data_IF_582562678544
#
_entry.id   IF_582562678544
#
_cell.length_a   1.000
_cell.length_b   1.000
_cell.length_c   1.000
_cell.angle_alpha   90.00
_cell.angle_beta   90.00
_cell.angle_gamma   90.00
#
_symmetry.space_group_name_H-M   'P 1'
#
loop_
_entity.id
_entity.type
_entity.pdbx_description
1 polymer ?
#
# COMPACT_ATOMS: atom_id res chain seq x y z
N UNK A 1 -11.38 19.58 -32.97
CA UNK A 1 -10.52 18.38 -31.53
C UNK A 1 -11.75 18.09 -30.89
N UNK A 2 -11.53 16.46 -30.84
CA UNK A 2 -12.19 15.26 -30.26
C UNK A 2 -12.07 15.86 -28.18
N UNK A 3 -13.41 15.83 -27.97
CA UNK A 3 -13.50 16.22 -26.38
C UNK A 3 -12.69 14.49 -26.12
N UNK A 4 -11.93 14.11 -25.07
CA UNK A 4 -11.55 12.90 -24.64
C UNK A 4 -12.84 12.32 -24.11
N UNK A 5 -13.76 11.74 -24.68
CA UNK A 5 -15.32 11.25 -24.59
C UNK A 5 -15.56 10.56 -23.14
N UNK A 6 -14.21 9.49 -22.94
CA UNK A 6 -13.44 8.90 -21.70
C UNK A 6 -13.07 9.43 -20.30
N UNK A 7 -13.04 11.16 -20.82
CA UNK A 7 -12.23 12.29 -19.23
C UNK A 7 -13.56 12.36 -18.32
N UNK A 8 -13.38 11.31 -16.75
CA UNK A 8 -14.55 11.37 -15.73
C UNK A 8 -13.48 12.21 -14.82
N UNK A 9 -14.39 13.30 -15.13
CA UNK A 9 -14.26 14.57 -13.90
C UNK A 9 -14.34 14.40 -12.65
N UNK A 10 -14.12 14.41 -11.43
CA UNK A 10 -14.27 14.62 -10.25
C UNK A 10 -15.61 15.05 -9.99
N UNK A 11 -16.38 14.01 -9.55
CA UNK A 11 -17.97 14.39 -9.38
C UNK A 11 -18.10 14.86 -7.85
N UNK A 12 -18.93 15.94 -7.52
CA UNK A 12 -19.21 17.18 -7.15
C UNK A 12 -19.25 18.78 -7.33
N UNK A 13 -20.25 19.22 -6.16
CA UNK A 13 -20.64 20.67 -6.79
C UNK A 13 -18.87 21.63 -6.45
N UNK A 14 -18.21 22.08 -7.25
CA UNK A 14 -17.40 22.75 -7.37
C UNK A 14 -17.89 23.95 -6.00
N UNK A 15 -16.30 24.49 -5.63
CA UNK A 15 -16.63 25.95 -4.27
C UNK A 15 -17.28 27.05 -5.63
N UNK A 16 -18.26 27.83 -5.18
CA UNK A 16 -18.78 28.88 -5.95
C UNK A 16 -17.73 29.73 -6.30
N UNK A 17 -17.73 29.53 -7.88
CA UNK A 17 -16.52 30.41 -8.61
C UNK A 17 -16.69 32.10 -8.62
N UNK A 18 -17.85 32.44 -7.84
CA UNK A 18 -17.76 33.99 -7.47
C UNK A 18 -17.09 33.99 -6.18
N UNK A 19 -15.93 32.94 -5.15
CA UNK A 19 -16.15 33.01 -4.14
C UNK A 19 -14.41 33.88 -4.42
N UNK A 20 -13.42 35.33 -4.20
CA UNK A 20 -12.68 35.29 -4.71
C UNK A 20 -11.39 34.46 -4.29
N UNK A 21 -10.12 34.35 -4.74
CA UNK A 21 -9.06 33.90 -4.52
C UNK A 21 -8.42 34.16 -3.37
N UNK A 22 -7.91 33.31 -2.68
CA UNK A 22 -7.35 33.84 -1.47
C UNK A 22 -5.68 34.26 -1.91
N UNK A 23 -5.35 34.97 -1.03
CA UNK A 23 -3.59 35.07 -1.54
C UNK A 23 -2.49 34.02 -1.19
N UNK A 24 -1.67 33.65 -2.05
CA UNK A 24 -0.94 32.70 -1.40
C UNK A 24 0.07 32.27 -0.14
N UNK A 25 -0.36 33.66 -0.03
CA UNK A 25 0.24 33.94 1.67
C UNK A 25 -0.88 32.93 2.26
N UNK A 26 -2.05 33.58 2.12
CA UNK A 26 -3.11 32.84 3.39
C UNK A 26 -2.98 31.33 3.04
N UNK A 27 -3.28 31.23 1.88
CA UNK A 27 -2.83 29.77 1.60
C UNK A 27 -1.63 28.69 2.01
N UNK A 28 -0.44 29.02 2.17
CA UNK A 28 0.52 28.59 2.56
C UNK A 28 0.14 28.50 3.59
N UNK A 29 -0.54 29.78 4.86
CA UNK A 29 -0.69 29.63 6.30
C UNK A 29 -1.81 28.59 6.91
N UNK A 30 -2.63 28.39 5.93
CA UNK A 30 -3.83 27.45 6.26
C UNK A 30 -4.21 26.19 5.67
N UNK A 31 -3.32 25.66 4.44
CA UNK A 31 -2.98 24.33 3.82
C UNK A 31 -1.95 23.79 4.42
N UNK A 32 -2.39 22.59 5.07
CA UNK A 32 -1.57 21.71 5.32
C UNK A 32 -1.49 20.59 4.88
N UNK A 33 -2.60 20.14 3.75
CA UNK A 33 -2.60 18.50 2.98
C UNK A 33 -2.87 18.59 1.88
N UNK A 34 -3.12 17.85 0.56
CA UNK A 34 -3.89 17.59 -0.43
C UNK A 34 -5.61 17.84 -0.19
N UNK A 35 -6.17 17.13 0.68
CA UNK A 35 -7.45 17.21 1.02
C UNK A 35 -8.16 18.71 2.26
N UNK A 36 -7.36 19.22 2.11
CA UNK A 36 -7.01 20.88 2.16
C UNK A 36 -8.07 21.63 0.82
N UNK A 37 -7.47 21.24 -0.26
CA UNK A 37 -8.12 22.07 -1.22
C UNK A 37 -9.09 20.98 -1.87
N UNK A 38 -10.23 21.80 -2.61
CA UNK A 38 -11.50 21.77 -3.45
C UNK A 38 -10.87 20.83 -4.71
N UNK A 39 -10.35 19.10 -5.00
CA UNK A 39 -10.06 19.08 -6.09
C UNK A 39 -10.89 18.70 -7.31
N UNK A 40 -12.09 19.08 -7.29
CA UNK A 40 -13.49 18.94 -7.77
C UNK A 40 -13.50 20.33 -8.52
N UNK A 41 -12.74 21.52 -7.90
CA UNK A 41 -12.86 22.97 -8.12
C UNK A 41 -11.15 23.18 -9.30
N UNK A 42 -9.92 22.25 -8.40
CA UNK A 42 -9.17 22.51 -9.41
C UNK A 42 -8.94 21.93 -10.64
N UNK A 43 -9.68 20.66 -10.86
CA UNK A 43 -9.92 20.30 -12.49
C UNK A 43 -10.35 21.27 -13.24
N UNK A 44 -10.84 22.48 -12.86
CA UNK A 44 -11.95 23.12 -13.54
C UNK A 44 -11.66 24.31 -13.76
N UNK A 45 -10.67 24.82 -12.28
CA UNK A 45 -10.32 26.47 -12.56
C UNK A 45 -8.75 26.21 -12.61
N UNK A 46 -8.18 26.66 -13.61
CA UNK A 46 -6.57 27.03 -13.79
C UNK A 46 -6.09 28.12 -13.14
N UNK A 47 -6.68 28.84 -12.11
CA UNK A 47 -6.08 29.91 -11.66
C UNK A 47 -5.78 29.23 -10.11
N UNK A 48 -6.78 28.55 -9.56
CA UNK A 48 -6.69 27.58 -8.03
C UNK A 48 -5.69 26.59 -8.33
N UNK A 49 -6.12 25.98 -9.73
CA UNK A 49 -4.84 24.95 -10.32
C UNK A 49 -3.36 25.29 -10.20
N UNK A 50 -2.96 26.16 -10.39
CA UNK A 50 -1.93 26.75 -10.27
C UNK A 50 -1.13 27.18 -8.87
N UNK A 51 -2.29 27.54 -8.00
CA UNK A 51 -2.40 28.27 -7.01
C UNK A 51 -2.07 26.73 -5.63
N UNK A 52 -2.26 25.90 -6.10
CA UNK A 52 -1.96 24.35 -5.55
C UNK A 52 -0.68 23.87 -5.84
N UNK A 53 -0.35 24.29 -6.93
CA UNK A 53 0.87 23.98 -7.50
C UNK A 53 1.86 24.52 -6.87
N UNK A 54 1.61 25.63 -6.53
CA UNK A 54 3.21 27.09 -5.93
C UNK A 54 2.57 26.61 -4.45
N UNK A 55 1.57 26.20 -3.75
CA UNK A 55 1.82 25.88 -2.44
C UNK A 55 2.34 24.47 -2.64
N UNK A 56 2.14 23.77 -2.85
CA UNK A 56 3.31 22.41 -3.22
C UNK A 56 4.48 22.77 -3.42
N UNK A 57 4.78 23.13 -4.14
CA UNK A 57 6.31 23.49 -3.91
C UNK A 57 6.84 24.47 -3.02
N UNK A 58 6.14 25.31 -2.64
CA UNK A 58 6.64 25.98 -1.65
C UNK A 58 7.16 24.83 -0.50
N UNK A 59 5.50 24.00 -0.26
CA UNK A 59 6.18 23.52 1.35
C UNK A 59 6.89 22.29 0.82
N UNK A 60 6.97 21.92 -0.12
CA UNK A 60 8.28 20.82 -0.51
C UNK A 60 9.56 21.80 -0.35
N UNK A 61 9.68 23.02 -0.66
CA UNK A 61 11.33 23.87 0.07
C UNK A 61 11.54 24.17 1.17
N UNK A 62 10.39 24.36 2.19
CA UNK A 62 10.33 24.49 3.12
C UNK A 62 10.44 23.64 3.93
N UNK A 63 9.78 22.26 3.83
CA UNK A 63 9.47 20.96 4.89
C UNK A 63 10.59 20.26 4.50
N UNK A 64 10.83 19.34 5.52
CA UNK A 64 11.84 18.04 5.51
C UNK A 64 10.34 17.03 4.98
N UNK A 65 10.72 16.00 4.01
CA UNK A 65 9.96 14.90 4.09
C UNK A 65 10.14 13.79 5.52
N UNK A 66 10.93 13.71 5.89
CA UNK A 66 11.10 13.08 7.22
C UNK A 66 11.00 13.74 8.44
N UNK A 67 9.42 13.68 8.76
CA UNK A 67 8.45 14.34 9.23
C UNK A 67 8.84 14.37 11.39
N UNK A 68 9.36 12.85 11.31
CA UNK A 68 9.68 12.54 12.74
C UNK A 68 11.15 11.61 12.83
N UNK A 69 11.71 11.82 14.07
CA UNK A 69 13.23 11.62 14.07
C UNK A 69 13.17 10.48 15.28
N UNK A 70 14.32 10.16 15.65
CA UNK A 70 14.81 8.96 16.74
C UNK A 70 14.34 9.57 17.95
N UNK A 71 13.94 9.15 19.13
CA UNK A 71 13.59 9.50 20.19
C UNK A 71 11.96 10.83 19.97
N UNK A 72 11.47 10.67 19.07
CA UNK A 72 10.18 12.07 18.78
C UNK A 72 9.36 11.34 19.51
N UNK A 73 8.35 12.08 20.01
CA UNK A 73 7.41 11.43 20.65
C UNK A 73 5.78 11.69 20.20
N UNK A 74 5.05 10.81 19.68
CA UNK A 74 3.88 11.32 18.72
C UNK A 74 2.52 10.95 20.03
N UNK A 75 1.88 11.47 19.98
CA UNK A 75 0.37 11.26 20.79
C UNK A 75 -0.66 10.93 18.89
N UNK A 76 -1.07 9.66 19.12
CA UNK A 76 -2.02 9.14 18.46
C UNK A 76 -3.93 9.68 19.04
N UNK A 77 -4.35 9.81 18.42
CA UNK A 77 -6.17 9.45 18.64
C UNK A 77 -6.71 8.30 18.05
N UNK A 78 -7.01 7.36 18.84
CA UNK A 78 -7.11 5.78 18.12
C UNK A 78 -8.27 5.87 17.16
N UNK A 79 -8.40 4.70 16.60
CA UNK A 79 -9.00 4.75 14.98
C UNK A 79 -9.54 6.14 14.31
N UNK A 80 -8.75 7.07 14.78
CA UNK A 80 -9.40 8.39 13.62
C UNK A 80 -8.48 8.41 12.68
N UNK A 81 -9.51 8.52 11.52
CA UNK A 81 -8.86 8.97 10.19
C UNK A 81 -9.44 10.29 9.46
N UNK A 82 -9.30 11.15 9.14
CA UNK A 82 -9.16 12.80 8.88
C UNK A 82 -10.63 12.97 8.30
N UNK A 83 -10.98 13.38 7.32
CA UNK A 83 -12.03 13.40 6.29
C UNK A 83 -12.92 12.19 6.38
N UNK A 84 -14.17 12.03 6.78
CA UNK A 84 -15.34 11.26 7.00
C UNK A 84 -15.55 10.87 5.60
N UNK A 85 -14.76 9.84 4.94
CA UNK A 85 -15.29 8.98 3.71
C UNK A 85 -16.72 8.48 4.14
N UNK A 86 -17.64 8.30 2.66
CA UNK A 86 -18.21 7.72 2.54
C UNK A 86 -18.30 5.95 3.10
N UNK A 87 -18.83 5.01 4.37
CA UNK A 87 -18.52 3.68 4.64
C UNK A 87 -18.91 2.83 3.22
N UNK A 88 -17.96 2.55 2.42
CA UNK A 88 -17.52 2.03 1.33
C UNK A 88 -16.43 0.85 1.69
N UNK A 89 -17.09 -0.20 1.77
CA UNK A 89 -16.36 -1.42 2.05
C UNK A 89 -16.57 -1.84 0.81
N UNK A 90 -14.83 -2.98 0.20
CA UNK A 90 -15.08 -3.84 -0.79
C UNK A 90 -15.78 -4.93 -0.72
N UNK A 91 -16.64 -5.12 -2.23
CA UNK A 91 -17.86 -6.08 -2.14
C UNK A 91 -17.44 -7.18 -1.72
N UNK A 92 -16.58 -7.82 -2.24
CA UNK A 92 -16.17 -9.61 -2.03
C UNK A 92 -15.57 -9.41 -0.88
N UNK A 93 -16.16 -10.27 0.47
CA UNK A 93 -15.08 -10.82 1.75
C UNK A 93 -14.60 -11.85 0.99
N UNK A 94 -13.39 -12.38 1.85
CA UNK A 94 -12.60 -12.91 1.87
C UNK A 94 -13.04 -14.39 2.57
N UNK A 95 -13.19 -15.11 1.92
CA UNK A 95 -13.43 -16.74 1.77
C UNK A 95 -12.30 -17.38 2.21
N UNK A 96 -12.07 -17.87 3.20
CA UNK A 96 -10.72 -18.79 3.11
C UNK A 96 -11.06 -20.26 3.24
N UNK A 97 -12.49 -20.56 3.12
CA UNK A 97 -12.60 -22.08 2.63
C UNK A 97 -12.49 -22.18 1.08
N UNK A 98 -11.92 -21.50 0.09
CA UNK A 98 -11.73 -21.15 -1.14
C UNK A 98 -10.18 -21.43 -1.37
N UNK A 99 -9.19 -21.17 -0.07
CA UNK A 99 -7.88 -21.29 -0.08
C UNK A 99 -7.62 -22.87 -0.44
N UNK A 100 -6.64 -23.57 -1.62
CA UNK A 100 -6.11 -24.66 -1.68
C UNK A 100 -5.68 -24.85 -0.17
N UNK A 101 -5.73 -26.56 0.13
CA UNK A 101 -5.59 -27.19 1.39
C UNK A 101 -4.11 -26.78 1.79
N UNK A 102 -2.93 -27.00 0.99
CA UNK A 102 -1.32 -26.72 1.08
C UNK A 102 -1.44 -25.60 1.46
N UNK A 103 -2.21 -24.12 1.08
CA UNK A 103 -2.44 -22.65 1.59
C UNK A 103 -3.02 -22.78 2.64
N UNK A 104 -3.73 -23.65 2.89
CA UNK A 104 -4.44 -23.30 4.53
C UNK A 104 -3.39 -23.90 5.84
N UNK A 105 -2.70 -25.10 5.25
CA UNK A 105 -1.74 -25.73 6.18
C UNK A 105 -0.31 -25.21 6.23
N UNK A 106 0.19 -24.18 4.96
CA UNK A 106 0.93 -23.26 5.27
C UNK A 106 0.88 -21.57 6.33
N UNK A 107 -0.44 -21.52 6.37
CA UNK A 107 -0.56 -20.48 7.01
C UNK A 107 -0.89 -20.51 8.33
N UNK A 108 -1.22 -21.82 9.10
CA UNK A 108 -1.21 -22.77 10.28
C UNK A 108 -0.10 -22.44 10.94
N UNK A 109 1.18 -23.18 9.80
CA UNK A 109 2.69 -23.53 10.26
C UNK A 109 3.42 -22.37 10.27
N UNK A 110 3.05 -21.02 9.77
CA UNK A 110 3.80 -20.12 9.82
C UNK A 110 3.18 -18.89 10.48
N UNK A 111 1.93 -19.26 11.63
CA UNK A 111 1.59 -18.14 12.60
C UNK A 111 2.09 -17.90 13.59
N UNK A 112 1.91 -16.78 13.53
CA UNK A 112 2.94 -15.59 14.61
C UNK A 112 2.12 -15.45 15.81
N UNK A 113 2.12 -14.92 16.78
CA UNK A 113 1.53 -14.37 18.16
C UNK A 113 1.55 -13.15 17.74
N UNK A 114 0.45 -12.37 18.35
CA UNK A 114 0.73 -10.77 17.74
C UNK A 114 1.55 -10.22 18.71
N UNK A 115 2.51 -9.08 18.84
CA UNK A 115 2.93 -8.63 19.56
C UNK A 115 2.55 -8.00 20.60
N UNK A 116 1.72 -7.29 20.68
CA UNK A 116 0.70 -6.59 21.49
C UNK A 116 -0.37 -7.81 22.49
N UNK A 117 -0.62 -8.90 22.02
CA UNK A 117 -1.03 -10.23 23.05
C UNK A 117 -0.06 -10.47 23.45
N UNK A 118 1.29 -11.01 23.61
CA UNK A 118 2.37 -11.28 24.02
C UNK A 118 3.03 -10.44 25.00
N UNK A 119 2.69 -9.31 24.50
CA UNK A 119 3.02 -8.12 25.67
C UNK A 119 2.07 -8.13 26.88
N UNK A 120 0.65 -8.08 26.79
CA UNK A 120 -0.23 -8.09 27.27
C UNK A 120 -0.88 -6.73 27.22
N UNK A 121 -0.89 -5.91 26.49
CA UNK A 121 -1.45 -4.85 26.60
C UNK A 121 -2.81 -4.49 24.80
N UNK A 122 -2.67 -5.72 24.20
CA UNK A 122 -3.74 -5.90 23.23
C UNK A 122 -5.20 -5.11 23.59
N UNK A 123 -5.78 -5.09 24.81
CA UNK A 123 -6.93 -5.36 25.24
C UNK A 123 -7.30 -3.77 25.63
N UNK A 124 -5.94 -3.39 26.11
CA UNK A 124 -6.71 -1.76 26.59
C UNK A 124 -5.89 -1.40 25.65
N UNK A 125 -5.77 -1.46 24.46
CA UNK A 125 -5.25 -0.60 23.43
C UNK A 125 -6.59 -0.90 22.28
N UNK A 126 -7.15 -1.88 22.34
CA UNK A 126 -8.30 -2.02 21.47
C UNK A 126 -9.32 -0.94 21.93
N UNK A 127 -9.44 -0.94 23.36
CA UNK A 127 -10.44 0.33 24.14
C UNK A 127 -9.74 1.43 24.37
N UNK A 128 -8.79 1.95 23.70
CA UNK A 128 -8.05 3.14 24.25
C UNK A 128 -8.65 4.28 23.30
N UNK A 129 -8.90 5.38 23.46
CA UNK A 129 -9.29 6.24 23.04
C UNK A 129 -7.96 7.25 22.09
N UNK A 130 -6.78 7.20 22.78
CA UNK A 130 -5.09 7.78 22.89
C UNK A 130 -4.92 6.85 23.19
N UNK A 131 -3.21 6.93 22.63
CA UNK A 131 -2.03 6.41 22.96
C UNK A 131 -0.92 7.28 22.30
N UNK A 132 0.19 7.39 23.33
CA UNK A 132 1.85 7.80 23.16
C UNK A 132 2.66 6.65 22.12
N UNK A 133 3.50 6.91 21.68
CA UNK A 133 4.14 6.59 21.00
C UNK A 133 5.62 7.07 20.66
N UNK A 134 6.99 6.36 20.96
CA UNK A 134 8.72 7.29 20.53
C UNK A 134 8.92 6.56 19.93
N UNK A 135 9.35 7.08 18.68
CA UNK A 135 9.88 6.35 17.50
C UNK A 135 11.43 5.95 18.34
N UNK A 136 11.90 5.30 17.36
CA UNK A 136 13.13 4.47 17.40
C UNK A 136 14.12 4.64 16.68
N UNK A 137 13.55 4.90 15.30
CA UNK A 137 14.65 4.70 14.29
C UNK A 137 13.48 5.22 12.93
N UNK A 138 13.89 5.48 11.75
CA UNK A 138 13.45 5.57 10.03
C UNK A 138 13.55 4.23 10.16
N UNK A 139 12.90 3.62 9.84
CA UNK A 139 12.74 2.27 8.70
C UNK A 139 13.28 2.23 6.64
N UNK A 140 12.40 3.08 6.27
CA UNK A 140 12.46 3.40 5.04
C UNK A 140 11.80 4.94 5.32
N UNK A 141 12.46 5.62 4.69
CA UNK A 141 12.12 7.42 4.09
C UNK A 141 11.82 6.63 2.75
N UNK A 142 10.30 6.59 2.10
CA UNK A 142 9.34 6.77 1.79
C UNK A 142 10.36 7.04 0.07
N UNK A 143 9.75 6.22 -0.88
CA UNK A 143 10.95 6.33 -2.33
C UNK A 143 10.66 8.06 -2.91
N UNK A 144 11.18 8.10 -3.42
CA UNK A 144 11.13 9.59 -4.49
C UNK A 144 9.71 9.78 -4.49
N UNK A 145 9.08 8.59 -4.79
CA UNK A 145 7.72 8.85 -5.52
C UNK A 145 6.49 8.67 -4.21
N UNK A 146 7.38 7.98 -3.06
CA UNK A 146 6.33 7.53 -2.28
C UNK A 146 5.79 9.21 -1.36
N UNK A 147 4.49 9.13 -0.34
CA UNK A 147 3.78 9.62 0.02
C UNK A 147 3.92 9.10 1.71
N UNK A 148 4.65 7.75 1.96
CA UNK A 148 4.65 7.54 3.10
C UNK A 148 5.95 7.39 3.70
N UNK A 149 6.54 7.53 5.02
CA UNK A 149 7.56 7.05 5.96
C UNK A 149 7.08 6.30 6.82
N UNK A 150 8.26 4.92 6.63
CA UNK A 150 7.82 4.02 8.07
C UNK A 150 8.96 4.18 8.71
N UNK A 151 8.59 4.26 10.03
CA UNK A 151 9.56 3.85 11.58
C UNK A 151 9.07 2.75 12.53
N UNK A 152 10.12 2.58 12.75
CA UNK A 152 9.85 1.59 14.38
C UNK A 152 10.05 2.47 15.10
N UNK A 153 8.65 2.12 16.20
CA UNK A 153 8.76 2.53 17.54
C UNK A 153 7.87 1.51 18.34
N UNK A 154 7.70 2.05 19.46
CA UNK A 154 7.00 1.79 20.60
C UNK A 154 6.24 2.34 21.81
N UNK A 155 4.76 1.61 21.59
CA UNK A 155 3.63 2.52 22.82
C UNK A 155 4.30 2.83 24.36
N UNK A 156 4.51 4.13 24.41
CA UNK A 156 4.56 4.39 25.75
C UNK A 156 4.04 4.76 26.68
N UNK A 157 2.02 4.86 26.62
CA UNK A 157 1.68 5.16 27.29
C UNK A 157 0.03 5.24 26.38
N UNK A 158 -0.79 4.05 27.08
CA UNK A 158 -2.54 4.38 26.59
C UNK A 158 -3.31 4.94 27.55
N UNK A 159 -4.16 6.02 27.19
CA UNK A 159 -4.84 6.78 27.87
C UNK A 159 -4.54 7.29 29.01
N UNK A 160 -3.35 7.77 29.13
CA UNK A 160 -2.25 8.41 29.99
C UNK A 160 -1.76 6.86 30.56
N UNK A 161 -2.14 5.62 31.39
CA UNK A 161 -1.18 5.37 31.86
C UNK A 161 -0.51 4.06 30.83
N UNK A 162 1.14 4.06 31.65
CA UNK A 162 2.07 3.69 31.17
C UNK A 162 2.36 2.34 30.87
N UNK A 163 2.77 2.01 29.38
CA UNK A 163 2.96 0.60 29.08
C UNK A 163 4.08 0.29 28.47
N UNK A 164 4.77 -0.87 28.71
CA UNK A 164 5.44 -1.61 28.12
C UNK A 164 5.31 -2.32 26.59
N UNK A 165 5.85 -2.04 25.67
CA UNK A 165 5.47 -2.84 24.29
C UNK A 165 6.21 -2.92 23.53
N UNK A 166 6.15 -3.70 22.64
CA UNK A 166 7.25 -4.29 21.88
C UNK A 166 7.38 -3.41 20.69
N UNK A 167 8.61 -3.81 19.83
CA UNK A 167 8.74 -2.56 18.62
C UNK A 167 7.58 -3.04 18.00
N UNK A 168 7.19 -1.65 16.94
CA UNK A 168 5.96 -1.76 16.32
C UNK A 168 6.09 -0.94 15.09
N UNK A 169 5.59 -1.36 13.89
CA UNK A 169 5.56 -0.50 12.64
C UNK A 169 4.80 0.62 12.80
N UNK A 170 5.48 1.67 12.13
CA UNK A 170 4.76 3.12 12.35
C UNK A 170 4.48 3.28 10.88
N UNK A 171 3.40 3.34 9.88
CA UNK A 171 4.01 3.96 9.00
C UNK A 171 2.91 5.06 8.61
N UNK A 172 3.61 6.22 8.75
CA UNK A 172 2.75 8.01 8.36
C UNK A 172 2.66 8.24 6.85
N UNK A 173 1.24 8.85 6.50
CA UNK A 173 1.14 9.23 5.25
C UNK A 173 1.02 11.07 5.50
N UNK A 174 2.00 11.34 4.33
CA UNK A 174 2.22 12.72 4.08
C UNK A 174 2.20 13.08 2.59
N UNK A 175 0.96 13.40 2.28
CA UNK A 175 0.91 14.39 0.45
C UNK A 175 1.57 15.06 0.05
N UNK A 176 1.61 16.02 0.79
CA UNK A 176 2.45 16.96 0.50
C UNK A 176 4.16 17.45 -0.28
N UNK A 177 4.13 15.71 0.02
CA UNK A 177 5.80 15.26 -0.09
C UNK A 177 5.83 14.48 -1.64
N UNK A 178 4.40 14.66 -2.27
CA UNK A 178 4.16 13.84 -3.66
C UNK A 178 4.82 14.61 -4.93
N UNK A 179 5.75 13.39 -5.85
CA UNK A 179 6.44 14.27 -6.52
C UNK A 179 5.26 14.59 -7.54
N UNK A 180 5.22 15.85 -7.84
CA UNK A 180 3.75 16.65 -9.27
C UNK A 180 5.05 17.39 -9.64
N UNK A 181 4.81 17.27 -11.14
CA UNK A 181 5.27 18.26 -12.19
C UNK A 181 4.56 19.22 -12.16
N UNK A 182 4.94 20.70 -11.96
CA UNK A 182 4.36 22.17 -11.90
C UNK A 182 4.32 21.47 -13.40
N UNK A 183 2.76 22.42 -13.92
CA UNK A 183 2.47 21.98 -15.30
C UNK A 183 3.47 23.79 -15.60
N UNK A 184 3.78 23.74 -17.46
CA UNK A 184 4.50 24.89 -17.64
C UNK A 184 3.49 26.40 -18.08
N UNK A 185 3.44 27.20 -17.47
CA UNK A 185 2.12 28.46 -17.29
C UNK A 185 2.14 28.83 -18.84
N UNK A 186 3.21 28.36 -19.96
CA UNK A 186 3.07 28.77 -21.01
C UNK A 186 2.66 28.19 -22.09
N UNK A 187 2.51 26.98 -22.01
CA UNK A 187 1.77 25.78 -22.93
C UNK A 187 0.03 26.28 -23.41
N UNK A 188 -0.06 26.35 -24.60
CA UNK A 188 -1.03 27.04 -25.18
C UNK A 188 -2.38 25.89 -25.17
N UNK A 189 -2.00 24.92 -24.71
CA UNK A 189 -3.12 23.29 -24.79
C UNK A 189 -3.50 23.48 -23.10
N UNK A 190 -2.49 24.39 -22.59
CA UNK A 190 -2.67 24.00 -21.13
C UNK A 190 -4.67 24.06 -20.14
N UNK A 191 -5.29 24.47 -20.60
CA UNK A 191 -7.00 24.29 -20.16
C UNK A 191 -7.01 23.19 -20.33
N UNK A 192 -7.26 22.25 -21.84
CA UNK A 192 -7.45 21.00 -21.91
C UNK A 192 -6.81 20.48 -21.03
N UNK A 193 -5.24 20.24 -20.74
CA UNK A 193 -4.82 19.08 -20.17
C UNK A 193 -5.00 19.33 -18.26
N UNK A 194 -5.86 20.68 -17.81
CA UNK A 194 -5.93 20.68 -16.65
C UNK A 194 -6.74 19.77 -15.66
N UNK A 195 -7.61 18.67 -16.25
CA UNK A 195 -8.20 17.78 -15.28
C UNK A 195 -6.44 16.73 -15.21
N UNK A 196 -6.43 15.97 -16.41
CA UNK A 196 -5.06 15.80 -16.36
C UNK A 196 -3.70 15.59 -15.26
N UNK A 197 -3.54 16.57 -15.14
CA UNK A 197 -2.29 17.15 -14.17
C UNK A 197 -2.95 16.77 -12.78
N UNK A 198 -4.30 16.54 -12.26
CA UNK A 198 -4.63 15.64 -10.96
C UNK A 198 -4.64 14.14 -10.90
N UNK A 199 -4.36 13.78 -12.46
CA UNK A 199 -4.64 12.09 -12.10
C UNK A 199 -3.37 11.16 -11.49
N UNK A 200 -2.60 12.21 -11.23
CA UNK A 200 -1.75 11.42 -10.24
C UNK A 200 -1.39 11.70 -8.75
N UNK A 201 -2.68 12.87 -8.37
CA UNK A 201 -2.61 13.49 -7.03
C UNK A 201 -3.47 12.54 -6.37
N UNK A 202 -2.60 12.47 -5.13
CA UNK A 202 -3.16 11.45 -4.35
C UNK A 202 -3.56 12.24 -2.88
N UNK A 203 -4.47 11.30 -2.14
CA UNK A 203 -4.86 11.85 -0.55
C UNK A 203 -4.27 11.29 0.44
N UNK A 204 -3.37 11.37 1.18
CA UNK A 204 -2.95 10.69 1.96
C UNK A 204 -4.23 9.95 2.92
N UNK A 205 -5.59 10.06 3.15
CA UNK A 205 -5.89 9.58 4.10
C UNK A 205 -6.82 8.46 3.26
N UNK A 206 -6.67 8.43 1.79
CA UNK A 206 -7.63 7.70 0.91
C UNK A 206 -6.39 6.26 0.87
N UNK A 207 -5.27 6.64 0.95
CA UNK A 207 -4.44 5.65 0.44
C UNK A 207 -3.56 4.67 1.93
N UNK A 208 -4.46 5.51 3.59
CA UNK A 208 -4.39 4.67 4.78
C UNK A 208 -5.90 3.78 4.85
N UNK A 209 -6.87 4.57 4.08
CA UNK A 209 -8.22 3.92 4.31
C UNK A 209 -8.02 2.82 3.21
N UNK A 210 -7.03 2.96 1.76
CA UNK A 210 -7.20 1.53 1.19
C UNK A 210 -6.43 0.39 1.95
N UNK A 211 -5.31 1.34 2.26
CA UNK A 211 -4.85 -0.01 3.22
C UNK A 211 -5.20 -0.71 4.53
N UNK A 212 -5.60 0.02 4.87
CA UNK A 212 -6.19 -0.42 6.21
C UNK A 212 -7.41 -1.28 5.68
N UNK A 213 -8.38 -1.27 4.57
CA UNK A 213 -9.36 -1.87 3.89
C UNK A 213 -8.45 -3.41 3.54
N UNK A 214 -7.35 -3.13 2.61
CA UNK A 214 -6.68 -4.42 2.70
C UNK A 214 -6.81 -4.89 3.79
N UNK A 215 -5.95 -4.42 5.09
CA UNK A 215 -5.26 -5.37 6.24
C UNK A 215 -6.83 -5.94 6.79
N UNK A 216 -7.64 -5.42 7.18
CA UNK A 216 -9.21 -6.12 7.23
C UNK A 216 -9.50 -6.90 7.10
N UNK A 217 -9.80 -7.07 5.20
CA UNK A 217 -10.14 -8.14 4.52
C UNK A 217 -9.16 -9.08 4.51
N UNK A 218 -7.88 -9.23 4.68
CA UNK A 218 -6.54 -9.81 5.03
C UNK A 218 -6.90 -10.24 6.48
N UNK A 219 -7.48 -9.98 7.23
CA UNK A 219 -7.77 -10.43 8.57
C UNK A 219 -7.19 -11.52 9.28
N UNK A 220 -7.32 -12.85 8.20
CA UNK A 220 -7.61 -14.29 8.86
C UNK A 220 -6.18 -14.71 8.32
N UNK A 221 -5.06 -13.88 7.78
CA UNK A 221 -3.67 -14.48 7.22
C UNK A 221 -2.85 -13.10 8.28
N UNK A 222 -3.21 -12.65 9.22
CA UNK A 222 -2.69 -11.66 9.93
C UNK A 222 -1.94 -12.21 10.63
N UNK A 223 -0.68 -11.97 11.21
CA UNK A 223 0.52 -12.78 11.67
C UNK A 223 1.31 -13.91 10.68
N UNK A 224 0.71 -14.59 9.63
CA UNK A 224 1.43 -15.34 8.75
C UNK A 224 1.88 -14.43 7.68
N UNK A 225 1.43 -14.75 6.48
CA UNK A 225 2.06 -13.97 5.34
C UNK A 225 2.09 -12.28 5.13
N UNK A 226 1.27 -11.64 6.00
CA UNK A 226 1.09 -10.45 6.28
C UNK A 226 1.45 -10.06 7.57
N UNK A 227 1.64 -8.81 7.94
CA UNK A 227 1.90 -8.74 9.59
C UNK A 227 0.64 -8.14 10.41
N UNK A 228 0.62 -8.86 11.91
CA UNK A 228 -0.47 -8.25 12.39
C UNK A 228 -0.91 -6.41 12.14
N UNK A 229 -2.20 -6.04 11.86
CA UNK A 229 -2.48 -4.85 11.85
C UNK A 229 -3.11 -4.21 13.00
N UNK A 230 -3.07 -2.84 13.61
CA UNK A 230 -3.13 -2.86 14.70
C UNK A 230 -4.54 -1.46 14.81
N UNK A 231 -4.51 -0.69 13.51
CA UNK A 231 -5.30 0.01 12.93
C UNK A 231 -5.31 1.67 12.25
N UNK A 232 -5.54 1.93 11.89
CA UNK A 232 -5.28 3.80 11.21
C UNK A 232 -5.57 4.50 12.13
N UNK A 233 -4.71 5.50 12.39
CA UNK A 233 -4.78 6.20 13.20
C UNK A 233 -4.65 8.03 13.17
N UNK A 234 -4.86 8.80 13.92
CA UNK A 234 -4.59 10.08 13.84
C UNK A 234 -2.97 10.32 14.92
N UNK A 235 -2.34 11.04 14.04
CA UNK A 235 -0.77 11.26 14.56
C UNK A 235 -0.85 12.89 15.03
N UNK A 236 -0.56 13.39 16.19
CA UNK A 236 -0.09 14.66 16.17
C UNK A 236 1.82 14.30 16.68
N UNK A 237 2.07 14.78 15.76
CA UNK A 237 3.57 15.25 15.84
C UNK A 237 4.09 16.33 16.98
N UNK A 238 5.43 16.40 16.80
CA UNK A 238 6.20 17.20 17.98
C UNK A 238 6.22 18.65 17.02
N UNK A 239 6.33 19.04 15.77
CA UNK A 239 5.86 20.54 15.26
C UNK A 239 4.01 20.81 15.43
N UNK A 240 3.33 19.93 16.16
CA UNK A 240 2.03 20.19 15.59
C UNK A 240 1.03 19.76 14.60
N UNK A 241 2.01 19.16 13.63
CA UNK A 241 1.56 18.29 12.26
C UNK A 241 0.55 17.13 12.91
N UNK A 242 -0.41 17.18 12.12
CA UNK A 242 -1.23 15.82 12.28
C UNK A 242 -1.67 14.79 10.71
N UNK A 243 -1.01 14.10 10.86
CA UNK A 243 -0.91 13.07 9.74
C UNK A 243 -1.85 11.86 10.27
N UNK A 244 -2.31 11.52 9.30
CA UNK A 244 -2.90 9.94 9.16
C UNK A 244 -1.64 8.79 9.05
N UNK A 245 -2.14 7.79 9.69
CA UNK A 245 -1.08 6.55 10.03
C UNK A 245 -1.71 4.98 10.01
N UNK A 246 -0.81 4.40 10.01
CA UNK A 246 -1.18 3.04 10.24
C UNK A 246 -0.04 2.29 11.41
N UNK A 247 -0.32 1.94 12.10
CA UNK A 247 0.20 0.76 13.30
C UNK A 247 0.24 -0.69 13.21
N UNK A 248 1.37 -1.43 12.94
CA UNK A 248 1.25 -2.59 12.60
C UNK A 248 2.16 -3.32 13.19
N UNK A 249 2.78 -4.56 13.22
CA UNK A 249 3.90 -5.79 13.78
C UNK A 249 4.77 -5.57 13.20
N UNK A 250 5.73 -4.95 13.48
CA UNK A 250 7.06 -4.56 13.18
C UNK A 250 7.91 -6.04 12.84
N UNK A 251 7.84 -6.46 11.66
CA UNK A 251 8.82 -7.55 11.02
C UNK A 251 10.15 -7.61 11.07
N UNK A 252 10.86 -8.18 11.70
CA UNK A 252 12.34 -7.82 11.60
C UNK A 252 12.95 -9.00 10.81
N UNK A 253 12.50 -8.57 9.38
CA UNK A 253 12.70 -9.35 8.59
C UNK A 253 14.35 -9.21 7.71
N UNK A 254 14.22 -9.61 6.22
CA UNK A 254 15.27 -9.58 5.40
C UNK A 254 14.98 -9.06 4.29
N UNK A 255 15.00 -7.80 3.22
CA UNK A 255 14.89 -7.65 1.91
C UNK A 255 15.04 -8.95 1.37
N UNK A 256 14.77 -9.18 0.27
CA UNK A 256 14.80 -10.16 -1.00
C UNK A 256 16.13 -10.00 -1.51
N UNK A 257 17.15 -8.62 -2.02
CA UNK A 257 18.14 -8.29 -2.17
C UNK A 257 19.71 -8.49 -1.16
N UNK A 258 18.71 -8.64 0.17
CA UNK A 258 20.14 -8.83 1.16
C UNK A 258 21.09 -9.70 1.05
N UNK A 259 21.95 -9.76 1.56
CA UNK A 259 22.95 -10.50 1.40
C UNK A 259 22.35 -11.97 1.99
N UNK A 260 21.97 -11.70 2.94
CA UNK A 260 20.89 -13.32 3.37
C UNK A 260 20.64 -13.33 2.68
N UNK A 261 19.63 -13.36 1.75
CA UNK A 261 18.84 -13.91 0.53
C UNK A 261 20.03 -14.43 -0.51
N UNK A 262 20.75 -14.30 -0.33
CA UNK A 262 22.06 -14.61 -1.51
C UNK A 262 22.89 -16.17 -0.72
N UNK A 263 22.95 -15.84 0.46
CA UNK A 263 23.62 -17.01 1.21
C UNK A 263 22.55 -17.77 1.59
N UNK A 264 21.15 -17.80 1.55
CA UNK A 264 20.46 -19.12 1.52
C UNK A 264 20.82 -19.98 1.05
N UNK A 265 20.42 -21.65 1.31
CA UNK A 265 20.84 -23.08 0.76
C UNK A 265 19.51 -22.97 0.32
N UNK A 266 19.81 -23.82 -0.88
CA UNK A 266 18.64 -24.19 -1.93
C UNK A 266 17.05 -24.41 -1.65
N UNK A 267 17.34 -25.50 -0.18
CA UNK A 267 16.06 -25.78 0.78
C UNK A 267 15.55 -24.42 1.44
N UNK A 268 16.33 -23.64 1.47
CA UNK A 268 15.66 -22.39 2.70
C UNK A 268 14.93 -21.81 1.32
N UNK A 269 15.62 -21.20 0.11
CA UNK A 269 15.07 -20.26 -0.84
C UNK A 269 13.81 -21.42 -1.25
N UNK A 270 13.94 -22.57 -1.36
CA UNK A 270 12.55 -23.33 -2.12
C UNK A 270 11.80 -23.13 -0.66
N UNK A 271 11.82 -23.08 0.18
CA UNK A 271 10.70 -22.64 1.02
C UNK A 271 9.92 -21.25 0.99
N UNK A 272 10.94 -20.36 1.02
CA UNK A 272 10.60 -19.08 0.60
C UNK A 272 9.82 -18.36 -0.51
N UNK A 273 10.79 -19.14 -1.81
CA UNK A 273 9.91 -19.27 -2.89
C UNK A 273 8.23 -20.26 -3.01
N UNK A 274 8.14 -20.98 -2.66
CA UNK A 274 6.59 -21.63 -1.85
C UNK A 274 5.74 -20.55 -1.21
N UNK A 275 6.22 -20.13 -0.10
CA UNK A 275 5.70 -19.20 0.88
C UNK A 275 5.09 -17.75 -0.02
N UNK A 276 5.62 -17.74 -0.75
CA UNK A 276 5.72 -16.20 -1.74
C UNK A 276 4.19 -16.49 -2.87
N UNK A 277 4.33 -17.84 -3.17
CA UNK A 277 3.17 -18.38 -3.94
C UNK A 277 1.72 -18.33 -2.84
N UNK A 278 2.08 -18.68 -1.83
CA UNK A 278 0.85 -19.14 -1.02
C UNK A 278 0.16 -17.91 -0.39
N UNK A 279 1.16 -16.84 -0.20
CA UNK A 279 1.01 -15.41 0.26
C UNK A 279 0.21 -14.54 -1.12
N UNK A 280 0.47 -14.86 -2.26
CA UNK A 280 -0.18 -14.70 -3.65
C UNK A 280 -1.58 -15.26 -3.47
N UNK A 281 -1.27 -16.70 -3.61
CA UNK A 281 -3.04 -16.70 -3.42
C UNK A 281 -3.77 -16.06 -2.52
N UNK A 282 -3.56 -16.33 -1.34
CA UNK A 282 -4.33 -15.40 -0.08
C UNK A 282 -4.77 -14.13 -0.63
N UNK A 283 -3.64 -13.46 -1.06
CA UNK A 283 -4.16 -12.34 -2.08
C UNK A 283 -5.40 -12.08 -3.01
N UNK A 284 -5.00 -13.55 -3.69
CA UNK A 284 -5.89 -13.78 -5.20
C UNK A 284 -7.82 -13.89 -4.51
N UNK A 285 -7.86 -14.84 -3.48
CA UNK A 285 -8.79 -15.20 -3.21
C UNK A 285 -9.57 -14.27 -1.86
N UNK A 286 -8.58 -13.13 -1.30
CA UNK A 286 -9.53 -12.12 -0.96
C UNK A 286 -9.40 -10.96 -1.83
N UNK A 287 -9.74 -10.93 -3.10
CA UNK A 287 -9.56 -10.08 -3.84
C UNK A 287 -8.96 -8.84 -3.59
N UNK A 288 -7.79 -9.01 -3.52
CA UNK A 288 -6.82 -7.96 -3.32
C UNK A 288 -5.78 -7.71 -4.46
N UNK A 289 -5.79 -7.22 -5.07
CA UNK A 289 -4.34 -7.16 -6.05
C UNK A 289 -3.56 -5.72 -5.63
N UNK A 290 -2.37 -6.82 -5.74
CA UNK A 290 -0.73 -5.79 -5.26
C UNK A 290 -0.46 -4.86 -6.42
N UNK A 291 -0.55 -3.61 -6.71
CA UNK A 291 -0.17 -3.43 -7.91
C UNK A 291 1.40 -2.81 -8.04
N UNK A 292 1.88 -2.42 -6.73
CA UNK A 292 3.27 -1.98 -6.74
C UNK A 292 4.41 -3.30 -6.69
N UNK A 293 4.01 -4.62 -7.38
CA UNK A 293 5.00 -5.41 -6.70
C UNK A 293 6.73 -5.25 -7.14
N UNK A 294 7.48 -4.92 -6.49
CA UNK A 294 9.16 -4.65 -6.42
C UNK A 294 9.44 -5.35 -5.24
N UNK A 295 10.81 -5.68 -4.98
CA UNK A 295 11.82 -6.36 -4.36
C UNK A 295 11.24 -5.82 -2.90
N UNK A 296 10.93 -4.57 -2.31
CA UNK A 296 10.51 -3.76 -1.27
C UNK A 296 9.49 -4.39 -0.21
N UNK A 297 8.73 -4.92 -1.50
CA UNK A 297 6.99 -5.36 -1.04
C UNK A 297 7.32 -6.78 -0.47
N UNK A 298 8.73 -7.98 0.04
CA UNK A 298 8.58 -8.91 0.24
C UNK A 298 9.57 -9.08 1.20
N UNK A 299 9.13 -9.32 2.93
CA UNK A 299 10.28 -9.64 3.75
C UNK A 299 10.41 -10.99 3.93
N UNK A 300 11.60 -11.56 4.02
CA UNK A 300 11.80 -12.80 4.34
C UNK A 300 11.97 -12.62 6.03
N UNK A 301 11.40 -13.65 6.78
CA UNK A 301 11.55 -13.69 7.75
C UNK A 301 11.24 -15.52 8.34
N UNK A 302 12.31 -15.82 9.47
CA UNK A 302 12.27 -16.97 10.40
C UNK A 302 11.36 -16.83 11.51
N UNK A 303 10.05 -17.76 11.67
CA UNK A 303 9.40 -17.77 12.93
C UNK A 303 9.89 -17.96 13.85
N UNK A 304 10.19 -17.35 14.90
CA UNK A 304 11.41 -17.81 16.42
C UNK A 304 10.55 -19.07 16.80
N UNK A 305 9.16 -19.34 16.83
CA UNK A 305 8.42 -20.38 17.37
C UNK A 305 8.74 -21.90 17.02
N UNK A 306 8.69 -22.02 15.39
CA UNK A 306 8.61 -23.15 15.04
C UNK A 306 9.86 -23.11 13.98
N UNK A 307 10.59 -22.26 13.94
CA UNK A 307 12.14 -22.52 12.93
C UNK A 307 11.94 -22.16 11.51
N UNK A 308 10.90 -21.63 11.17
CA UNK A 308 10.26 -21.73 9.61
C UNK A 308 10.67 -20.86 8.81
N UNK A 309 10.84 -20.25 7.94
CA UNK A 309 11.53 -19.98 6.95
C UNK A 309 10.14 -19.15 6.26
N UNK A 310 9.47 -18.26 5.94
CA UNK A 310 8.41 -17.92 5.24
C UNK A 310 8.72 -15.95 4.52
N UNK A 311 7.34 -15.93 3.71
CA UNK A 311 7.87 -14.32 3.52
C UNK A 311 6.40 -13.87 3.92
N UNK A 312 7.12 -12.53 4.16
CA UNK A 312 5.88 -11.61 4.83
C UNK A 312 5.85 -10.37 3.58
N UNK A 313 4.25 -10.47 2.88
CA UNK A 313 4.30 -8.92 2.33
C UNK A 313 3.96 -7.93 3.21
N UNK A 314 3.91 -6.91 2.46
CA UNK A 314 3.71 -5.65 3.35
C UNK A 314 3.78 -4.74 2.39
N UNK A 315 3.08 -2.88 2.36
CA UNK A 315 2.87 -2.01 1.76
C UNK A 315 1.58 -2.19 0.99
N UNK A 316 0.00 -2.19 1.51
CA UNK A 316 -0.78 -2.41 0.64
C UNK A 316 -1.50 -1.14 0.72
N UNK A 317 -0.42 -0.16 0.25
CA UNK A 317 -1.26 1.56 0.06
C UNK A 317 -1.85 1.44 -1.20
N UNK A 318 -0.59 0.88 -1.87
CA UNK A 318 -1.08 0.97 -4.06
C UNK A 318 -1.71 -0.28 -4.39
N UNK A 319 -2.76 -1.13 -3.51
CA UNK A 319 -3.23 -2.22 -3.69
C UNK A 319 -5.09 -2.01 -4.24
N UNK A 320 -5.57 -2.62 -4.94
CA UNK A 320 -6.70 -2.65 -5.61
C UNK A 320 -7.76 -3.87 -5.22
N UNK A 321 -8.66 -3.14 -4.92
CA UNK A 321 -9.90 -4.28 -4.66
C UNK A 321 -11.32 -3.86 -5.04
N UNK A 322 -12.51 -5.04 -5.36
CA UNK A 322 -13.38 -4.77 -6.52
C UNK A 322 -14.28 -3.80 -5.09
N UNK A 323 -14.71 -2.44 -5.76
CA UNK A 323 -15.45 -1.60 -5.06
C UNK A 323 -17.02 -1.10 -5.66
N UNK A 324 -17.16 -1.93 -6.90
CA UNK A 324 -18.17 -1.47 -7.54
C UNK A 324 -18.56 -2.63 -8.63
N UNK A 325 -20.16 -3.29 -8.19
CA UNK A 325 -20.22 -4.74 -8.76
C UNK A 325 -20.22 -5.37 -10.49
N UNK A 326 -19.85 -4.16 -10.92
CA UNK A 326 -19.79 -3.98 -12.61
C UNK A 326 -17.96 -3.65 -13.12
N UNK A 327 -17.09 -3.74 -12.37
CA UNK A 327 -15.97 -3.24 -12.14
C UNK A 327 -14.78 -4.99 -11.71
N UNK A 328 -14.29 -5.25 -12.80
CA UNK A 328 -13.16 -6.62 -12.21
C UNK A 328 -12.00 -5.70 -11.90
N UNK A 329 -11.99 -6.81 -10.84
CA UNK A 329 -10.44 -5.51 -9.85
C UNK A 329 -9.41 -6.59 -10.97
N UNK A 330 -8.43 -6.01 -11.58
CA UNK A 330 -7.23 -6.84 -12.66
C UNK A 330 -6.09 -7.52 -11.34
N UNK A 331 -6.82 -8.52 -11.15
CA UNK A 331 -5.66 -9.39 -10.22
C UNK A 331 -4.41 -9.98 -11.15
N UNK A 332 -3.07 -10.03 -10.22
CA UNK A 332 -1.75 -9.98 -10.79
C UNK A 332 -0.95 -10.67 -10.19
N UNK A 333 -1.12 -10.96 -8.95
CA UNK A 333 -0.60 -11.07 -7.81
C UNK A 333 0.29 -12.65 -8.42
N UNK A 334 0.15 -13.80 -8.97
CA UNK A 334 0.76 -14.74 -9.21
C UNK A 334 2.02 -14.05 -10.18
N UNK A 335 1.87 -13.48 -11.51
CA UNK A 335 2.94 -13.17 -12.17
C UNK A 335 3.60 -11.53 -11.84
N UNK A 336 3.36 -11.17 -10.58
CA UNK A 336 3.83 -9.62 -10.08
C UNK A 336 4.83 -10.51 -9.06
N UNK A 337 4.34 -11.25 -8.42
CA UNK A 337 5.43 -12.03 -7.27
C UNK A 337 6.34 -12.35 -8.23
N UNK A 338 6.09 -13.39 -8.58
CA UNK A 338 6.94 -14.25 -9.98
C UNK A 338 8.18 -13.12 -10.80
N UNK A 339 7.76 -12.44 -10.81
CA UNK A 339 8.48 -11.27 -11.63
C UNK A 339 9.90 -10.65 -10.68
N UNK A 340 9.06 -10.47 -9.22
CA UNK A 340 9.84 -9.79 -8.03
C UNK A 340 10.86 -10.93 -8.08
N UNK A 341 10.36 -12.36 -7.92
CA UNK A 341 11.52 -13.77 -7.71
C UNK A 341 12.81 -13.78 -8.96
N UNK A 342 11.57 -13.75 -9.83
CA UNK A 342 12.81 -13.53 -11.04
C UNK A 342 13.84 -12.50 -10.96
N UNK A 343 13.66 -11.47 -10.35
CA UNK A 343 14.76 -10.58 -10.71
C UNK A 343 14.43 -9.25 -11.63
N UNK A 344 12.66 -9.29 -12.17
CA UNK A 344 12.98 -8.54 -13.30
C UNK A 344 12.55 -7.16 -12.73
N UNK A 345 12.27 -7.28 -11.28
CA UNK A 345 11.27 -5.88 -10.77
C UNK A 345 12.39 -5.70 -9.43
N UNK A 346 13.73 -5.21 -9.35
CA UNK A 346 14.55 -5.02 -8.50
C UNK A 346 15.50 -6.24 -8.50
N UNK A 347 16.36 -5.75 -7.54
CA UNK A 347 17.47 -6.96 -7.78
C UNK A 347 16.91 -8.44 -6.26
N UNK A 348 17.02 -9.16 -6.66
CA UNK A 348 17.22 -10.54 -5.64
C UNK A 348 17.94 -11.38 -5.65
N UNK A 349 17.74 -12.00 -4.59
CA UNK A 349 19.38 -13.02 -4.10
C UNK A 349 18.81 -14.54 -4.35
N UNK A 350 17.66 -14.72 -5.20
CA UNK A 350 17.41 -16.30 -5.47
C UNK A 350 17.85 -16.49 -6.63
N UNK A 351 17.81 -18.10 -7.04
CA UNK A 351 18.12 -18.94 -7.86
C UNK A 351 17.24 -18.55 -8.61
N UNK A 352 16.83 -18.57 -10.36
CA UNK A 352 16.40 -18.03 -11.06
C UNK A 352 15.30 -19.62 -11.57
N UNK A 353 15.92 -20.53 -11.37
CA UNK A 353 15.98 -22.04 -12.14
C UNK A 353 15.32 -22.52 -10.64
N UNK A 354 15.48 -22.25 -9.44
CA UNK A 354 14.67 -22.82 -8.48
C UNK A 354 13.38 -22.09 -8.23
N UNK A 355 13.10 -21.08 -8.82
CA UNK A 355 11.92 -20.03 -8.92
C UNK A 355 11.15 -20.68 -9.82
N UNK A 356 11.80 -21.34 -11.07
CA UNK A 356 11.14 -21.76 -12.11
C UNK A 356 10.13 -23.27 -11.84
N UNK A 357 11.23 -23.71 -10.82
CA UNK A 357 10.85 -25.07 -10.46
C UNK A 357 9.99 -25.20 -9.41
N UNK A 358 10.03 -24.10 -8.35
CA UNK A 358 9.05 -24.15 -7.17
C UNK A 358 8.19 -23.42 -6.35
N UNK A 359 7.71 -22.30 -7.65
CA UNK A 359 7.23 -21.24 -7.54
C UNK A 359 5.83 -22.20 -7.95
N UNK A 360 5.45 -23.06 -8.83
CA UNK A 360 4.28 -23.49 -9.07
C UNK A 360 3.74 -22.98 -9.71
N UNK A 361 2.66 -23.73 -10.46
CA UNK A 361 1.65 -23.31 -11.72
C UNK A 361 0.42 -22.02 -11.66
N UNK A 362 0.26 -21.57 -12.26
CA UNK A 362 -1.02 -20.15 -11.73
C UNK A 362 -2.24 -21.32 -11.61
N UNK A 363 -3.29 -20.48 -10.94
CA UNK A 363 -4.20 -21.07 -10.87
C UNK A 363 -4.82 -20.33 -12.03
N UNK A 364 -6.40 -21.40 -12.29
CA UNK A 364 -7.25 -21.03 -13.42
C UNK A 364 -7.82 -19.95 -13.78
N UNK A 365 -8.04 -18.91 -12.63
CA UNK A 365 -8.43 -17.77 -12.46
C UNK A 365 -7.16 -16.42 -12.84
N UNK A 366 -5.70 -16.87 -13.11
CA UNK A 366 -4.75 -15.89 -12.94
C UNK A 366 -4.95 -15.54 -14.93
N UNK A 367 -4.62 -14.16 -14.77
CA UNK A 367 -4.99 -14.03 -16.03
C UNK A 367 -3.02 -13.74 -16.64
N UNK A 368 -3.46 -14.63 -18.23
CA UNK A 368 -1.97 -14.54 -18.68
C UNK A 368 -2.53 -12.93 -19.88
N UNK A 369 -1.41 -12.44 -20.17
CA UNK A 369 -1.31 -11.49 -21.11
C UNK A 369 -0.84 -12.60 -22.10
N UNK A 370 -1.50 -13.04 -23.59
CA UNK A 370 -1.14 -13.61 -24.86
C UNK A 370 -0.77 -13.09 -26.15
N UNK A 371 -0.20 -13.42 -26.74
CA UNK A 371 -0.13 -13.13 -28.17
C UNK A 371 -0.93 -14.05 -28.93
N UNK A 372 -2.23 -13.58 -29.19
CA UNK A 372 -2.50 -14.91 -30.09
C UNK A 372 -2.60 -14.15 -31.49
N UNK A 373 -1.88 -14.95 -32.50
CA UNK A 373 -2.15 -14.31 -33.80
C UNK A 373 -3.84 -15.04 -34.15
N UNK A 374 -4.27 -14.01 -34.56
CA UNK A 374 -5.45 -13.57 -34.84
C UNK A 374 -5.72 -13.84 -36.86
N UNK A 375 -4.87 -13.31 -36.99
CA UNK A 375 -4.31 -13.20 -38.63
C UNK A 375 -2.60 -13.34 -38.22
N UNK A 376 -2.09 -14.35 -39.66
CA UNK A 376 -1.34 -14.04 -39.08
C UNK A 376 -0.12 -12.91 -39.99
N UNK A 377 0.33 -12.52 -38.78
CA UNK A 377 0.94 -11.25 -38.82
C UNK A 377 0.72 -9.81 -37.90
N UNK A 378 -0.36 -10.15 -37.43
CA UNK A 378 -1.17 -9.12 -36.36
C UNK A 378 -0.21 -9.38 -35.32
N UNK A 379 0.37 -9.15 -34.46
CA UNK A 379 0.60 -8.57 -32.99
C UNK A 379 -0.77 -7.84 -32.17
N UNK A 380 -1.70 -8.79 -32.28
CA UNK A 380 -2.70 -8.21 -31.14
C UNK A 380 -2.37 -9.07 -30.02
N UNK A 381 -2.51 -8.44 -28.60
CA UNK A 381 -2.39 -8.75 -27.57
C UNK A 381 -3.82 -9.39 -26.95
N UNK A 382 -3.69 -10.17 -26.46
CA UNK A 382 -5.30 -10.77 -25.71
C UNK A 382 -5.16 -11.11 -24.44
N UNK A 383 -6.05 -10.66 -22.99
CA UNK A 383 -5.68 -11.44 -21.83
C UNK A 383 -6.70 -12.99 -22.20
N UNK A 384 -5.57 -13.65 -21.28
CA UNK A 384 -6.80 -15.08 -21.84
C UNK A 384 -6.66 -15.62 -20.27
N UNK A 385 -7.13 -16.36 -19.48
CA UNK A 385 -7.11 -17.22 -18.55
C UNK A 385 -6.15 -18.33 -18.93
N UNK A 386 -5.57 -18.42 -17.42
CA UNK A 386 -4.88 -19.27 -17.86
C UNK A 386 -4.97 -20.96 -18.31
N UNK A 387 -5.62 -21.44 -17.52
CA UNK A 387 -6.44 -22.92 -18.26
C UNK A 387 -6.98 -22.78 -19.31
N UNK A 388 -7.19 -21.32 -20.71
CA UNK A 388 -7.00 -21.41 -21.93
C UNK A 388 -5.90 -21.51 -22.78
N UNK A 389 -4.89 -21.17 -22.12
CA UNK A 389 -3.73 -21.16 -22.64
C UNK A 389 -2.82 -22.77 -22.53
N UNK A 390 -3.11 -23.41 -21.15
CA UNK A 390 -2.07 -24.42 -20.56
C UNK A 390 -3.61 -25.55 -20.64
N UNK A 391 -4.03 -26.31 -21.40
CA UNK A 391 -4.70 -27.53 -21.36
C UNK A 391 -4.36 -28.22 -20.62
N UNK A 392 -3.56 -28.16 -19.69
CA UNK A 392 -3.42 -29.56 -18.35
C UNK A 392 -3.53 -29.03 -17.36
N UNK A 393 -3.86 -27.98 -17.23
CA UNK A 393 -4.26 -26.94 -15.84
C UNK A 393 -5.89 -27.70 -15.44
N UNK A 394 -6.40 -28.19 -16.45
CA UNK A 394 -7.92 -28.72 -16.22
C UNK A 394 -7.89 -30.52 -15.96
N UNK A 395 -6.79 -30.62 -15.57
CA UNK A 395 -6.83 -32.44 -14.73
C UNK A 395 -6.26 -32.19 -13.37
N UNK A 396 -7.35 -32.39 -12.48
CA UNK A 396 -6.93 -32.69 -11.14
C UNK A 396 -8.48 -32.91 -10.34
#
# INVERSE_FOLDING_TARGET
MEVDEDLILPEGPPQDPNQPLLADEQIFATHHRHSDFDIATLVRDRTRALQFFRWHKHVQQQYSKLVAHSNDTLTAVTNKVGQIFPDSHPIYPFNASELPADTVTHIKTIQRESPLVTAGVIESFKRSKSFTLKIQNVVAEGSERGICTVYRCHITSIDDNSVLSPSLCLKLFDDRFQPLQSPDENEEELDELLPRWFDPVVIAEMYALNEAAAYDKLHPAQGSVIPWFYGTHQFTLPDGMVLSGLLMEYIEGWELDSNFAQELSPDRQIKMIQSCRHAARILDVADVSQRDWHNGQILLYTNPATKIDHAVLIDFASTTQTWVPHELNFINNYFGSLHVLLGRRGDVGFDPELVWKHYGEPDDWDPVEAWIPTVPGNKERRVVKAGNMFPYISSA
#
